data_IF_682656992250
#
_entry.id   IF_682656992250
#
_cell.length_a   1.000
_cell.length_b   1.000
_cell.length_c   1.000
_cell.angle_alpha   90.00
_cell.angle_beta   90.00
_cell.angle_gamma   90.00
#
_symmetry.space_group_name_H-M   'P 1'
#
loop_
_entity.id
_entity.type
_entity.pdbx_description
1 polymer ?
#
# COMPACT_ATOMS: atom_id res chain seq x y z
N UNK A 1 -2.32 11.79 13.18
CA UNK A 1 -1.85 12.48 11.58
C UNK A 1 -2.71 13.82 11.60
N UNK A 2 -2.20 14.62 10.96
CA UNK A 2 -2.53 16.19 10.68
C UNK A 2 -3.64 15.63 9.52
N UNK A 3 -4.63 16.88 9.98
CA UNK A 3 -5.34 17.24 8.81
C UNK A 3 -5.58 17.46 7.43
N UNK A 4 -4.33 18.04 6.91
CA UNK A 4 -4.02 17.67 5.63
C UNK A 4 -3.65 16.70 5.23
N UNK A 5 -3.48 15.65 5.55
CA UNK A 5 -3.65 14.39 5.22
C UNK A 5 -4.54 12.80 5.37
N UNK A 6 -5.38 13.35 6.46
CA UNK A 6 -6.61 12.95 6.64
C UNK A 6 -7.77 13.03 6.19
N UNK A 7 -8.40 12.29 5.49
CA UNK A 7 -9.35 12.01 4.59
C UNK A 7 -10.54 11.38 5.42
N UNK A 8 -11.69 12.02 5.27
CA UNK A 8 -12.52 12.17 6.17
C UNK A 8 -13.70 10.29 6.79
N UNK A 9 -12.94 9.73 5.67
CA UNK A 9 -13.97 7.95 6.37
C UNK A 9 -12.76 7.46 6.85
N UNK A 10 -11.70 7.45 6.64
CA UNK A 10 -10.51 6.94 7.62
C UNK A 10 -10.43 7.85 8.99
N UNK A 11 -10.51 9.10 9.00
CA UNK A 11 -10.72 10.13 9.65
C UNK A 11 -11.67 9.59 11.23
N UNK A 12 -12.89 10.10 10.35
CA UNK A 12 -14.02 8.73 10.96
C UNK A 12 -13.56 7.74 12.46
N UNK A 13 -13.25 6.43 11.14
CA UNK A 13 -12.40 5.24 11.95
C UNK A 13 -11.72 5.91 13.48
N UNK A 14 -10.39 6.72 13.23
CA UNK A 14 -9.63 6.69 14.03
C UNK A 14 -10.10 8.24 15.03
N UNK A 15 -11.41 8.57 15.30
CA UNK A 15 -11.95 9.61 15.79
C UNK A 15 -11.83 9.01 17.22
N UNK A 16 -12.00 9.92 18.47
CA UNK A 16 -12.03 9.72 19.74
C UNK A 16 -13.23 9.33 20.02
N UNK A 17 -14.23 10.00 19.38
CA UNK A 17 -15.86 9.42 19.05
C UNK A 17 -15.65 8.01 18.77
N UNK A 18 -15.19 7.64 17.95
CA UNK A 18 -15.58 6.38 17.33
C UNK A 18 -15.00 5.42 18.21
N UNK A 19 -13.64 5.57 18.76
CA UNK A 19 -12.44 4.77 19.70
C UNK A 19 -13.92 4.14 21.31
N UNK A 20 -13.99 5.39 21.52
CA UNK A 20 -15.16 5.27 22.61
C UNK A 20 -16.34 4.51 22.47
N UNK A 21 -16.84 4.87 21.44
CA UNK A 21 -17.63 3.84 20.68
C UNK A 21 -17.40 2.51 20.79
N UNK A 22 -16.60 2.06 20.32
CA UNK A 22 -15.94 0.70 20.13
C UNK A 22 -15.64 0.01 21.16
N UNK A 23 -15.29 0.67 22.20
CA UNK A 23 -15.57 0.31 23.58
C UNK A 23 -16.96 -0.17 24.37
N UNK A 24 -17.96 0.98 24.27
CA UNK A 24 -18.95 0.34 24.39
C UNK A 24 -19.84 -0.67 23.73
N UNK A 25 -19.44 -0.54 22.43
CA UNK A 25 -19.66 -1.81 22.09
C UNK A 25 -19.02 -3.13 22.08
N UNK A 26 -17.97 -3.24 22.79
CA UNK A 26 -17.43 -4.45 23.32
C UNK A 26 -17.81 -4.51 25.05
N UNK A 27 -18.35 -3.28 25.62
CA UNK A 27 -18.59 -3.29 27.29
C UNK A 27 -20.28 -3.99 26.94
N UNK A 28 -20.88 -3.65 25.78
CA UNK A 28 -22.28 -4.14 26.10
C UNK A 28 -22.33 -5.26 25.31
N UNK A 29 -21.10 -6.06 24.48
CA UNK A 29 -21.80 -7.36 24.32
C UNK A 29 -21.05 -8.02 25.09
N UNK A 30 -20.57 -7.87 26.23
CA UNK A 30 -20.07 -8.53 27.59
C UNK A 30 -21.15 -8.76 28.57
N UNK A 31 -21.99 -7.46 28.60
CA UNK A 31 -23.17 -7.60 29.80
C UNK A 31 -24.35 -8.16 28.90
N UNK A 32 -24.64 -8.52 27.23
CA UNK A 32 -25.58 -9.16 26.79
C UNK A 32 -25.36 -10.75 27.06
N UNK A 33 -23.79 -11.50 26.55
CA UNK A 33 -23.85 -12.64 27.04
C UNK A 33 -23.46 -13.10 28.38
N UNK A 34 -23.07 -12.17 29.25
CA UNK A 34 -23.49 -12.39 31.08
C UNK A 34 -25.01 -12.67 31.34
N UNK A 35 -25.76 -11.60 30.72
CA UNK A 35 -27.23 -12.07 31.04
C UNK A 35 -27.51 -13.03 29.90
N UNK A 36 -27.30 -13.47 29.32
CA UNK A 36 -27.85 -14.86 28.50
C UNK A 36 -27.24 -15.94 29.41
N UNK A 37 -26.18 -15.85 30.05
CA UNK A 37 -25.73 -16.56 31.27
C UNK A 37 -26.57 -16.70 32.30
N UNK A 38 -27.06 -15.75 32.46
CA UNK A 38 -28.40 -15.39 33.94
C UNK A 38 -27.39 -14.69 34.85
N UNK A 39 -25.82 -14.34 34.65
CA UNK A 39 -25.21 -13.25 35.56
C UNK A 39 -25.55 -12.12 36.18
N UNK A 40 -26.40 -11.91 35.26
CA UNK A 40 -26.95 -9.79 34.94
C UNK A 40 -28.31 -10.29 34.87
N UNK A 41 -29.13 -9.70 35.77
CA UNK A 41 -30.06 -9.36 35.19
C UNK A 41 -30.86 -8.68 34.19
N UNK A 42 -31.72 -9.18 33.31
CA UNK A 42 -32.86 -8.69 32.02
C UNK A 42 -32.89 -6.84 32.57
N UNK A 43 -33.01 -6.69 33.57
CA UNK A 43 -33.47 -4.91 33.87
C UNK A 43 -32.29 -4.35 33.67
N UNK A 44 -31.58 -5.15 34.04
CA UNK A 44 -30.23 -4.39 34.55
C UNK A 44 -29.45 -4.06 32.78
N UNK A 45 -29.37 -5.32 32.14
CA UNK A 45 -29.22 -5.01 30.86
C UNK A 45 -29.83 -3.70 30.28
N UNK A 46 -31.20 -3.87 30.18
CA UNK A 46 -31.87 -3.08 29.79
C UNK A 46 -32.07 -1.26 30.10
N UNK A 47 -31.66 -1.28 31.16
CA UNK A 47 -31.44 -0.12 31.72
C UNK A 47 -29.47 0.15 31.59
N UNK A 48 -28.98 -0.36 30.93
CA UNK A 48 -27.44 -0.17 30.42
C UNK A 48 -27.82 0.58 28.96
N UNK A 49 -28.16 -0.33 28.20
CA UNK A 49 -28.70 -0.59 26.68
C UNK A 49 -28.87 1.12 26.51
N UNK A 50 -30.34 0.90 27.51
CA UNK A 50 -31.00 2.55 27.04
C UNK A 50 -30.29 3.74 28.18
N UNK A 51 -29.56 3.49 28.82
CA UNK A 51 -28.79 4.75 29.44
C UNK A 51 -27.23 5.06 29.03
N UNK A 52 -26.61 3.45 28.42
CA UNK A 52 -25.08 3.85 28.60
C UNK A 52 -24.91 4.83 27.22
N UNK A 53 -24.66 6.13 27.49
CA UNK A 53 -23.96 7.47 26.97
C UNK A 53 -22.49 7.35 27.64
N UNK A 54 -21.73 8.49 26.74
CA UNK A 54 -20.22 8.71 26.71
C UNK A 54 -20.61 10.34 26.46
N UNK A 55 -19.62 10.79 26.59
CA UNK A 55 -18.93 12.14 26.45
C UNK A 55 -17.41 12.67 26.47
N UNK A 56 -16.66 12.68 25.61
CA UNK A 56 -15.16 12.78 25.15
C UNK A 56 -14.81 13.76 26.15
N UNK A 57 -15.66 14.67 26.00
CA UNK A 57 -14.45 15.60 27.24
C UNK A 57 -14.90 15.30 28.33
N UNK A 58 -16.17 14.95 28.81
CA UNK A 58 -16.83 14.69 30.34
C UNK A 58 -15.04 13.05 30.58
N UNK A 59 -15.13 12.14 29.64
CA UNK A 59 -13.72 11.15 30.02
C UNK A 59 -12.80 11.44 30.04
N UNK A 60 -12.11 13.30 29.58
CA UNK A 60 -11.05 13.65 29.34
C UNK A 60 -10.98 14.33 30.86
N UNK A 61 -12.24 14.79 31.34
CA UNK A 61 -12.28 15.57 32.30
C UNK A 61 -12.03 14.58 33.80
N UNK A 62 -12.32 13.87 33.63
CA UNK A 62 -12.25 12.81 34.75
C UNK A 62 -10.65 11.68 34.46
N UNK A 63 -10.40 11.32 33.70
CA UNK A 63 -8.88 11.11 33.45
C UNK A 63 -7.99 12.05 34.12
N UNK A 64 -8.15 13.32 33.90
CA UNK A 64 -7.05 14.29 34.80
C UNK A 64 -7.04 14.10 36.31
N UNK A 65 -8.13 13.32 36.33
CA UNK A 65 -7.27 13.18 37.99
C UNK A 65 -7.42 11.35 38.31
N UNK A 66 -8.05 10.73 37.81
CA UNK A 66 -7.76 8.72 37.63
C UNK A 66 -6.69 8.92 36.67
N UNK A 67 -5.88 9.41 36.08
CA UNK A 67 -4.51 8.95 34.79
C UNK A 67 -4.50 7.80 34.65
N UNK A 68 -6.02 7.47 34.04
CA UNK A 68 -6.46 5.79 33.60
C UNK A 68 -7.85 6.09 32.44
N UNK A 69 -7.54 5.90 31.36
CA UNK A 69 -8.57 5.88 30.24
C UNK A 69 -10.02 5.17 30.21
N UNK A 70 -9.60 4.20 30.84
CA UNK A 70 -10.59 2.97 30.34
C UNK A 70 -11.27 3.37 32.10
N UNK A 71 -10.89 3.47 33.11
CA UNK A 71 -11.60 3.67 33.92
C UNK A 71 -12.46 5.58 34.36
N UNK A 72 -12.31 6.26 33.50
CA UNK A 72 -12.51 7.31 32.86
C UNK A 72 -13.41 7.17 32.38
N UNK A 73 -13.41 6.22 30.98
CA UNK A 73 -14.94 5.99 30.41
C UNK A 73 -15.64 5.40 30.92
N UNK A 74 -15.41 4.22 31.81
CA UNK A 74 -16.35 3.33 32.94
C UNK A 74 -17.59 3.99 34.01
N UNK A 75 -16.34 5.31 34.55
CA UNK A 75 -17.03 5.89 35.56
C UNK A 75 -17.73 6.84 34.64
N UNK A 76 -17.65 7.72 33.49
CA UNK A 76 -18.29 8.50 32.67
C UNK A 76 -19.79 7.69 32.63
N UNK A 77 -19.73 6.59 32.33
CA UNK A 77 -20.68 5.70 31.94
C UNK A 77 -21.44 5.40 33.33
N UNK A 78 -21.16 4.94 33.82
CA UNK A 78 -21.75 4.74 35.74
C UNK A 78 -22.17 6.28 36.01
N UNK A 79 -22.18 7.23 35.52
CA UNK A 79 -22.64 8.82 35.64
C UNK A 79 -24.01 8.34 35.14
N UNK A 80 -23.97 7.41 33.94
CA UNK A 80 -24.97 7.97 32.84
C UNK A 80 -26.28 6.43 33.37
N UNK A 81 -25.80 5.53 33.71
CA UNK A 81 -26.46 4.33 33.87
C UNK A 81 -27.32 4.18 35.16
N UNK A 82 -26.21 4.71 36.42
CA UNK A 82 -26.45 4.43 37.83
C UNK A 82 -26.51 3.18 38.08
N UNK A 83 -27.60 2.86 39.10
CA UNK A 83 -26.71 1.42 39.69
C UNK A 83 -26.70 0.41 39.25
N UNK A 84 -27.06 0.25 37.83
CA UNK A 84 -26.74 -1.36 37.08
C UNK A 84 -25.37 -0.65 36.27
N UNK A 85 -24.77 0.75 36.33
CA UNK A 85 -23.25 -0.05 36.09
C UNK A 85 -22.25 -0.24 36.53
N UNK A 86 -22.79 -1.04 37.61
CA UNK A 86 -22.32 -2.07 38.78
C UNK A 86 -21.39 -3.48 38.13
N UNK A 87 -22.49 -3.66 37.23
CA UNK A 87 -22.29 -4.44 35.72
C UNK A 87 -21.66 -4.76 34.77
N UNK A 88 -21.20 -3.16 34.48
CA UNK A 88 -20.25 -2.48 33.58
C UNK A 88 -19.05 -3.10 34.06
N UNK A 89 -18.00 -3.34 32.99
CA UNK A 89 -16.23 -3.73 33.13
C UNK A 89 -16.44 -4.96 34.21
N UNK A 90 -17.70 -5.91 34.35
CA UNK A 90 -17.31 -6.93 35.13
C UNK A 90 -16.79 -8.43 35.29
N UNK A 91 -15.54 -8.27 35.79
CA UNK A 91 -14.62 -9.18 35.65
C UNK A 91 -13.35 -8.82 34.23
N UNK A 92 -13.65 -7.97 34.03
CA UNK A 92 -12.74 -7.57 32.86
C UNK A 92 -11.36 -6.98 33.08
N UNK A 93 -10.11 -6.99 32.49
CA UNK A 93 -9.41 -5.82 32.37
C UNK A 93 -9.11 -5.10 31.65
N UNK A 94 -8.54 -3.69 31.70
CA UNK A 94 -8.56 -2.53 30.60
C UNK A 94 -8.42 -3.26 29.05
N UNK A 95 -7.70 -4.07 29.39
CA UNK A 95 -7.17 -4.44 27.59
C UNK A 95 -7.93 -5.59 26.55
N UNK A 96 -8.70 -6.63 28.29
CA UNK A 96 -10.44 -6.94 26.95
C UNK A 96 -10.64 -5.75 26.23
N UNK A 97 -11.01 -4.88 26.83
CA UNK A 97 -11.91 -3.89 26.13
C UNK A 97 -11.09 -2.85 24.80
N UNK A 98 -9.57 -2.42 25.14
CA UNK A 98 -9.17 -2.47 24.46
C UNK A 98 -8.38 -2.85 23.26
N UNK A 99 -8.10 -4.02 23.70
CA UNK A 99 -7.72 -4.70 22.02
C UNK A 99 -8.77 -5.89 21.42
N UNK A 100 -9.61 -5.90 22.03
CA UNK A 100 -11.17 -6.42 21.39
C UNK A 100 -11.32 -4.69 20.46
N UNK A 101 -11.57 -3.96 21.19
CA UNK A 101 -11.97 -2.90 20.27
C UNK A 101 -10.85 -2.15 19.24
N UNK A 102 -9.63 -2.35 19.43
CA UNK A 102 -8.59 -2.19 18.40
C UNK A 102 -8.50 -2.73 17.24
N UNK A 103 -9.03 -4.39 17.38
CA UNK A 103 -9.90 -5.28 16.20
C UNK A 103 -10.84 -4.60 15.79
N UNK A 104 -11.57 -4.37 16.12
CA UNK A 104 -13.05 -3.60 15.38
C UNK A 104 -12.49 -2.38 14.49
N UNK A 105 -11.46 -1.44 14.99
CA UNK A 105 -11.11 -0.42 14.52
C UNK A 105 -10.00 -0.80 13.26
N UNK A 106 -9.22 -1.67 13.48
CA UNK A 106 -8.64 -2.28 12.12
C UNK A 106 -8.88 -2.84 11.36
N UNK A 107 -10.09 -3.56 11.37
CA UNK A 107 -11.10 -4.18 10.38
C UNK A 107 -12.13 -3.08 9.66
N UNK A 108 -12.41 -2.03 10.44
CA UNK A 108 -12.69 -1.22 9.39
C UNK A 108 -11.85 -0.05 8.64
N UNK A 109 -10.58 -0.07 9.30
CA UNK A 109 -9.55 0.65 8.59
C UNK A 109 -9.06 -0.46 7.52
N UNK A 110 -9.21 -1.72 7.66
CA UNK A 110 -8.62 -2.29 6.29
C UNK A 110 -10.03 -2.51 5.47
N UNK A 111 -11.11 -2.42 5.70
CA UNK A 111 -12.35 -2.18 4.59
C UNK A 111 -11.80 -1.02 3.74
N UNK A 112 -11.64 -0.17 4.55
CA UNK A 112 -11.58 1.06 3.41
C UNK A 112 -10.02 1.08 2.46
N UNK A 113 -9.12 0.62 3.25
CA UNK A 113 -8.15 0.52 2.35
C UNK A 113 -8.02 -0.61 1.37
N UNK A 114 -8.26 -1.80 1.70
CA UNK A 114 -8.84 -2.58 0.33
C UNK A 114 -9.67 -1.76 -0.96
N UNK A 115 -10.91 -1.40 -0.89
CA UNK A 115 -11.54 -0.55 -1.66
C UNK A 115 -10.61 0.38 -2.12
N UNK A 116 -9.48 1.09 -1.57
CA UNK A 116 -8.83 2.25 -2.44
C UNK A 116 -7.76 1.21 -2.93
N UNK A 117 -7.18 0.27 -3.15
CA UNK A 117 -6.30 -0.91 -3.09
C UNK A 117 -6.97 -1.49 -4.41
N UNK A 118 -8.31 -1.31 -4.67
CA UNK A 118 -9.05 -2.02 -5.66
C UNK A 118 -9.59 -0.82 -6.73
N UNK A 119 -9.63 0.07 -5.97
CA UNK A 119 -9.86 1.03 -7.26
C UNK A 119 -8.69 1.28 -7.96
N UNK A 120 -7.20 1.20 -6.97
CA UNK A 120 -5.69 1.70 -7.79
C UNK A 120 -5.86 0.35 -8.81
N UNK A 121 -6.11 -0.96 -8.36
CA UNK A 121 -5.73 -1.94 -9.58
C UNK A 121 -6.33 -1.99 -10.81
N UNK A 122 -8.03 -1.31 -10.54
CA UNK A 122 -8.66 -1.04 -11.67
C UNK A 122 -7.86 0.48 -12.89
N UNK A 123 -7.12 0.98 -11.77
CA UNK A 123 -6.80 2.06 -12.62
C UNK A 123 -5.30 1.71 -13.44
N UNK A 124 -4.76 0.63 -12.67
CA UNK A 124 -3.93 -0.14 -13.48
C UNK A 124 -3.73 -0.88 -14.41
N UNK A 125 -4.62 -1.81 -14.44
CA UNK A 125 -5.22 -2.89 -15.42
C UNK A 125 -5.76 -1.61 -16.95
N UNK A 126 -6.70 -0.80 -16.58
CA UNK A 126 -6.72 0.34 -17.52
C UNK A 126 -6.33 1.29 -18.43
N UNK A 127 -5.05 1.27 -17.30
CA UNK A 127 -3.57 1.89 -17.75
C UNK A 127 -3.10 1.00 -18.55
N UNK A 128 -2.67 0.06 -18.09
CA UNK A 128 -1.70 -1.22 -18.96
C UNK A 128 -2.44 -1.37 -20.64
N UNK A 129 -3.88 -1.20 -20.22
CA UNK A 129 -4.26 -1.90 -21.84
C UNK A 129 -4.47 -0.84 -22.49
N UNK A 130 -4.37 0.35 -22.10
CA UNK A 130 -4.31 1.38 -22.95
C UNK A 130 -2.97 1.91 -23.62
N UNK A 131 -1.99 1.70 -22.68
CA UNK A 131 -0.46 1.78 -23.37
C UNK A 131 0.32 0.56 -23.67
N UNK A 132 -0.48 -0.68 -24.26
CA UNK A 132 -0.18 -2.60 -24.52
C UNK A 132 1.07 -1.98 -25.43
N UNK A 133 0.63 -1.37 -26.71
CA UNK A 133 1.15 -1.12 -27.82
C UNK A 133 2.34 0.69 -27.89
N UNK A 134 2.20 0.87 -26.90
CA UNK A 134 3.30 2.12 -26.73
C UNK A 134 4.46 1.65 -26.68
N UNK A 135 5.58 2.20 -27.40
CA UNK A 135 6.68 1.43 -27.26
C UNK A 135 6.89 2.76 -26.61
N UNK A 136 7.93 2.16 -25.93
CA UNK A 136 9.20 2.99 -24.67
C UNK A 136 10.54 2.62 -24.72
N UNK A 137 11.45 3.36 -24.65
CA UNK A 137 13.03 2.54 -24.76
C UNK A 137 13.29 2.35 -22.91
N UNK A 138 13.36 0.89 -22.57
CA UNK A 138 13.96 0.72 -20.97
C UNK A 138 14.79 1.06 -21.12
N UNK A 139 15.37 1.12 -19.77
CA UNK A 139 16.56 1.71 -18.94
C UNK A 139 16.55 0.99 -18.05
N UNK A 140 18.33 0.69 -17.63
CA UNK A 140 19.42 -0.37 -16.63
C UNK A 140 20.03 0.67 -16.78
N UNK A 141 20.30 0.89 -14.96
CA UNK A 141 21.31 1.64 -14.53
C UNK A 141 21.11 3.32 -15.10
N UNK A 142 19.50 3.79 -15.42
CA UNK A 142 19.56 4.94 -16.55
C UNK A 142 20.10 4.96 -17.58
N UNK A 143 20.18 3.97 -17.89
CA UNK A 143 21.30 3.78 -19.85
C UNK A 143 20.12 2.91 -20.07
N UNK A 144 19.71 3.73 -21.65
CA UNK A 144 19.34 2.86 -22.93
C UNK A 144 19.47 1.64 -23.11
N UNK A 145 18.92 0.76 -23.10
CA UNK A 145 18.75 -0.52 -23.22
C UNK A 145 17.67 -1.14 -24.52
N UNK A 146 16.35 -1.76 -24.03
CA UNK A 146 16.39 -2.16 -25.22
C UNK A 146 14.65 -1.79 -25.01
N UNK A 147 14.34 -1.53 -26.48
CA UNK A 147 12.39 -1.78 -26.83
C UNK A 147 11.53 -2.02 -25.61
N UNK A 148 10.32 -1.66 -25.02
CA UNK A 148 9.56 -2.28 -24.26
C UNK A 148 8.66 -1.39 -24.44
N UNK A 149 7.26 -2.25 -23.85
CA UNK A 149 5.88 -1.78 -23.66
C UNK A 149 6.01 -0.64 -22.69
N UNK A 150 5.28 0.36 -22.76
CA UNK A 150 5.04 1.55 -21.92
C UNK A 150 4.02 0.60 -21.08
N UNK A 151 2.73 -0.08 -21.63
CA UNK A 151 1.76 -0.30 -20.48
C UNK A 151 2.54 -1.97 -19.78
N UNK A 152 3.32 -2.38 -19.86
CA UNK A 152 4.04 -3.40 -19.31
C UNK A 152 4.36 -2.77 -18.15
N UNK A 153 4.79 -1.36 -17.71
CA UNK A 153 5.11 -0.88 -16.40
C UNK A 153 3.59 -0.92 -15.59
N UNK A 154 2.58 -0.72 -16.32
CA UNK A 154 1.68 -0.95 -15.50
C UNK A 154 0.84 -2.01 -15.32
N UNK A 155 1.22 -3.21 -16.09
CA UNK A 155 0.73 -4.47 -16.03
C UNK A 155 2.03 -5.56 -14.31
N UNK A 156 2.98 -4.72 -14.35
CA UNK A 156 4.20 -5.05 -13.15
C UNK A 156 3.34 -4.38 -12.17
N UNK A 157 2.85 -3.54 -12.08
CA UNK A 157 2.48 -2.40 -10.84
C UNK A 157 1.44 -3.20 -10.86
N UNK A 158 -0.24 -3.75 -11.62
CA UNK A 158 -0.98 -4.27 -11.04
C UNK A 158 -0.59 -5.01 -10.77
N UNK A 159 0.36 -6.25 -11.20
CA UNK A 159 0.92 -7.83 -10.46
C UNK A 159 1.28 -7.98 -8.97
N UNK A 160 1.62 -6.24 -8.96
CA UNK A 160 2.15 -5.98 -7.37
C UNK A 160 1.38 -5.59 -6.77
N UNK A 161 0.97 -5.23 -7.05
CA UNK A 161 -0.60 -4.31 -6.33
C UNK A 161 -1.57 -5.61 -5.79
N UNK A 162 -1.68 -6.48 -6.81
CA UNK A 162 -2.65 -7.90 -6.88
C UNK A 162 -2.05 -8.75 -5.30
N UNK A 163 -0.43 -8.76 -5.09
CA UNK A 163 0.09 -9.65 -3.92
C UNK A 163 -0.03 -8.43 -2.56
N UNK A 164 -0.20 -7.19 -2.93
CA UNK A 164 -0.12 -6.56 -1.56
C UNK A 164 -1.48 -6.57 -1.24
N UNK A 165 -2.95 -6.79 -2.12
CA UNK A 165 -4.24 -6.50 -2.00
C UNK A 165 -4.28 -8.28 -0.47
N UNK A 166 -3.47 -9.18 -1.68
CA UNK A 166 -3.74 -10.77 -0.57
C UNK A 166 -2.90 -10.12 0.59
N UNK A 167 -1.64 -9.74 0.76
CA UNK A 167 -1.28 -9.17 2.22
C UNK A 167 -1.93 -8.22 3.06
N UNK A 168 -3.03 -7.34 2.84
CA UNK A 168 -3.71 -6.66 3.54
C UNK A 168 -4.79 -7.42 4.18
N UNK A 169 -5.56 -8.24 2.96
CA UNK A 169 -6.65 -9.00 3.64
C UNK A 169 -5.62 -10.22 4.70
N UNK A 170 -4.67 -10.88 4.50
CA UNK A 170 -3.97 -11.71 5.41
C UNK A 170 -4.18 -10.89 6.86
N UNK A 171 -3.41 -9.62 6.64
CA UNK A 171 -3.25 -8.80 7.70
C UNK A 171 -4.29 -8.56 8.59
N UNK A 172 -5.69 -8.46 7.98
CA UNK A 172 -6.72 -8.08 8.45
C UNK A 172 -7.22 -9.40 9.11
N UNK A 173 -7.26 -10.09 8.49
CA UNK A 173 -7.74 -11.88 9.26
C UNK A 173 -6.51 -11.70 10.55
N UNK A 174 -5.54 -11.55 10.29
CA UNK A 174 -4.53 -11.66 11.75
C UNK A 174 -4.73 -10.95 13.01
N UNK A 175 -5.70 -9.88 12.29
CA UNK A 175 -6.50 -8.42 13.19
C UNK A 175 -6.74 -8.58 13.93
N UNK A 176 -8.05 -9.46 13.57
CA UNK A 176 -9.84 -9.61 13.29
C UNK A 176 -9.84 -10.17 14.57
N UNK A 177 -8.75 -10.58 16.13
CA UNK A 177 -9.02 -10.86 17.26
C UNK A 177 -9.26 -10.73 18.02
N UNK A 178 -10.38 -10.48 18.94
CA UNK A 178 -10.42 -10.45 20.31
C UNK A 178 -10.26 -11.51 21.52
N UNK A 179 -9.98 -10.76 22.85
CA UNK A 179 -9.85 -11.59 24.14
C UNK A 179 -10.69 -10.82 25.18
N UNK A 180 -11.22 -11.64 26.11
CA UNK A 180 -11.75 -11.22 27.04
C UNK A 180 -11.29 -12.97 28.43
N UNK A 181 -10.10 -12.23 28.70
CA UNK A 181 -9.56 -13.69 29.27
C UNK A 181 -9.08 -13.41 30.56
N UNK A 182 -9.17 -11.76 31.04
CA UNK A 182 -8.90 -10.84 32.20
C UNK A 182 -7.36 -10.71 32.13
N UNK A 183 -6.81 -10.23 33.69
CA UNK A 183 -5.69 -9.71 33.51
C UNK A 183 -4.50 -10.50 33.88
N UNK A 184 -4.45 -11.55 32.97
CA UNK A 184 -3.39 -12.51 32.65
C UNK A 184 -3.40 -13.84 31.83
N UNK A 185 -4.75 -13.47 30.87
CA UNK A 185 -4.98 -13.93 29.70
C UNK A 185 -5.70 -15.30 31.02
N UNK A 186 -5.45 -15.93 31.83
CA UNK A 186 -6.27 -17.12 32.33
C UNK A 186 -7.64 -16.97 32.82
N UNK A 187 -8.56 -16.81 33.03
CA UNK A 187 -9.70 -16.47 33.09
C UNK A 187 -10.35 -17.05 34.64
N UNK A 188 -9.38 -16.32 35.54
CA UNK A 188 -9.24 -16.24 36.49
C UNK A 188 -10.90 -16.23 37.14
N UNK A 189 -11.41 -14.59 36.40
CA UNK A 189 -12.94 -14.04 36.97
C UNK A 189 -13.94 -14.53 36.00
N UNK A 190 -13.96 -14.81 34.71
CA UNK A 190 -14.69 -14.90 33.54
C UNK A 190 -14.82 -16.63 32.87
N UNK A 191 -15.85 -17.13 32.54
CA UNK A 191 -15.91 -18.52 32.02
C UNK A 191 -15.66 -18.50 30.45
N UNK A 192 -14.46 -19.22 30.01
CA UNK A 192 -13.90 -18.74 28.96
C UNK A 192 -15.08 -19.12 27.55
N UNK A 193 -15.88 -19.45 27.91
CA UNK A 193 -17.48 -19.18 27.23
C UNK A 193 -17.98 -17.72 26.94
N UNK A 194 -17.79 -16.84 27.85
CA UNK A 194 -17.60 -15.37 27.37
C UNK A 194 -16.99 -14.96 26.43
N UNK A 195 -16.00 -15.11 26.33
CA UNK A 195 -14.95 -15.03 25.06
C UNK A 195 -15.18 -15.03 23.83
N UNK A 196 -16.02 -15.99 23.96
CA UNK A 196 -16.46 -17.27 22.62
C UNK A 196 -17.74 -16.45 22.17
N UNK A 197 -18.31 -16.10 22.62
CA UNK A 197 -19.82 -15.67 22.62
C UNK A 197 -19.58 -14.01 22.10
N UNK A 198 -18.69 -13.42 23.24
CA UNK A 198 -18.57 -11.96 22.66
C UNK A 198 -17.62 -11.50 21.42
N UNK A 199 -16.65 -12.78 21.54
CA UNK A 199 -15.62 -12.51 19.65
C UNK A 199 -16.67 -12.63 18.57
N UNK A 200 -17.91 -14.00 18.65
CA UNK A 200 -19.12 -14.02 17.62
C UNK A 200 -19.60 -13.23 17.72
N UNK A 201 -20.03 -12.54 18.47
CA UNK A 201 -21.10 -11.10 18.27
C UNK A 201 -20.23 -10.29 17.13
N UNK A 202 -19.31 -9.59 17.70
CA UNK A 202 -18.41 -8.78 17.27
C UNK A 202 -17.84 -9.12 16.15
N UNK A 203 -18.20 -10.59 15.47
CA UNK A 203 -17.91 -11.35 14.20
C UNK A 203 -16.02 -11.02 14.39
N UNK A 204 -15.75 -11.29 15.51
CA UNK A 204 -13.67 -11.55 15.96
C UNK A 204 -13.80 -13.06 15.84
N UNK A 205 -12.70 -13.36 15.32
CA UNK A 205 -11.83 -14.83 16.07
C UNK A 205 -11.55 -14.47 17.62
N UNK A 206 -11.69 -15.79 18.23
CA UNK A 206 -10.59 -15.57 19.66
C UNK A 206 -9.44 -15.86 19.39
N UNK A 207 -8.48 -15.22 20.17
CA UNK A 207 -6.94 -15.32 20.31
C UNK A 207 -6.97 -16.58 21.43
N UNK A 208 -6.29 -17.85 20.32
CA UNK A 208 -6.23 -18.70 21.14
C UNK A 208 -5.66 -19.23 22.81
N UNK A 209 -4.62 -18.06 22.81
CA UNK A 209 -4.09 -17.79 24.01
C UNK A 209 -3.55 -16.32 23.74
N UNK A 210 -3.93 -15.80 24.88
CA UNK A 210 -3.06 -14.37 25.50
C UNK A 210 -2.39 -14.09 26.44
N UNK A 211 -2.24 -12.90 26.64
CA UNK A 211 -1.73 -12.48 28.38
C UNK A 211 -2.68 -11.63 28.69
N UNK A 212 -2.18 -10.83 29.49
CA UNK A 212 -2.99 -9.26 29.61
C UNK A 212 -3.29 -8.71 28.70
N UNK A 213 -2.92 -8.77 27.04
CA UNK A 213 -3.06 -8.38 26.14
C UNK A 213 -2.97 -9.29 24.62
N UNK A 214 -3.43 -9.36 23.34
CA UNK A 214 -3.36 -9.84 22.30
C UNK A 214 -1.88 -9.90 21.91
N UNK A 215 -0.81 -10.60 21.58
CA UNK A 215 0.40 -11.23 20.67
C UNK A 215 0.58 -9.66 20.01
N UNK A 216 1.59 -9.19 19.92
CA UNK A 216 1.57 -7.56 19.25
C UNK A 216 2.55 -7.85 17.83
N UNK A 217 2.86 -9.13 17.78
CA UNK A 217 3.44 -9.44 16.23
C UNK A 217 2.59 -9.10 15.33
N UNK A 218 1.04 -9.33 15.68
CA UNK A 218 -0.55 -9.06 14.66
C UNK A 218 -0.28 -7.93 14.38
N UNK A 219 0.04 -6.74 14.84
CA UNK A 219 -0.29 -5.09 14.95
C UNK A 219 1.07 -5.31 14.28
N UNK A 220 2.69 -5.57 14.46
CA UNK A 220 3.62 -5.80 13.65
C UNK A 220 3.53 -6.07 12.54
N UNK A 221 2.75 -7.24 12.00
CA UNK A 221 2.41 -7.89 10.41
C UNK A 221 1.76 -6.83 9.86
N UNK A 222 0.71 -6.11 10.85
CA UNK A 222 -0.51 -5.08 9.89
C UNK A 222 0.76 -3.95 9.62
N UNK A 223 1.26 -3.31 10.49
CA UNK A 223 1.95 -2.04 9.75
C UNK A 223 3.15 -2.15 8.73
N UNK A 224 3.61 -3.71 9.10
CA UNK A 224 4.70 -4.14 7.95
C UNK A 224 3.84 -4.27 6.75
N UNK A 225 2.89 -4.84 6.65
CA UNK A 225 1.68 -4.73 5.38
C UNK A 225 1.59 -3.56 4.77
N UNK A 226 1.17 -2.48 5.40
CA UNK A 226 0.91 -1.01 5.57
C UNK A 226 2.46 -0.54 4.46
N UNK A 227 3.34 -0.84 5.23
CA UNK A 227 4.79 -0.59 4.74
C UNK A 227 5.52 -0.54 3.70
N UNK A 228 4.97 -2.20 3.15
CA UNK A 228 4.96 -2.82 1.95
C UNK A 228 4.35 -2.25 0.95
N UNK A 229 3.08 -1.76 1.30
CA UNK A 229 2.17 -0.92 0.29
C UNK A 229 2.63 0.14 0.11
N UNK A 230 3.08 0.85 1.11
CA UNK A 230 3.49 2.59 0.76
C UNK A 230 4.89 2.75 -0.04
N UNK A 231 5.59 1.23 0.36
CA UNK A 231 7.47 1.40 -0.80
C UNK A 231 6.60 0.83 -2.08
N UNK A 232 5.56 0.17 -2.35
CA UNK A 232 5.17 -0.02 -3.74
C UNK A 232 5.05 1.23 -4.48
N UNK A 233 4.12 1.99 -3.75
CA UNK A 233 3.37 3.34 -4.27
C UNK A 233 4.51 4.61 -4.37
N UNK A 234 5.77 4.62 -3.50
CA UNK A 234 6.77 5.36 -3.62
C UNK A 234 7.56 5.08 -4.87
N UNK A 235 7.86 3.35 -5.26
CA UNK A 235 8.50 3.79 -6.54
C UNK A 235 7.54 3.86 -7.67
N UNK A 236 6.42 3.50 -7.77
CA UNK A 236 5.21 4.13 -8.68
C UNK A 236 5.84 5.86 -9.33
N UNK A 237 5.42 6.56 -7.42
CA UNK A 237 5.80 7.79 -7.68
C UNK A 237 6.75 8.07 -8.20
N UNK A 238 8.35 7.77 -8.10
CA UNK A 238 9.85 7.64 -8.14
C UNK A 238 9.74 7.34 -9.95
N UNK A 239 8.44 6.63 -10.70
CA UNK A 239 9.29 6.23 -11.97
C UNK A 239 8.11 7.69 -12.70
N UNK A 240 7.19 7.89 -12.26
CA UNK A 240 6.41 9.14 -12.78
C UNK A 240 7.80 10.45 -12.51
N UNK A 241 8.25 10.89 -11.86
CA UNK A 241 8.96 11.64 -11.39
C UNK A 241 10.03 11.70 -12.54
N UNK A 242 10.89 10.48 -12.73
CA UNK A 242 11.70 10.25 -13.88
C UNK A 242 11.40 10.47 -15.11
N UNK A 243 9.65 10.36 -15.42
CA UNK A 243 9.49 9.98 -16.48
C UNK A 243 9.38 12.11 -16.77
N UNK A 244 8.89 12.89 -15.97
CA UNK A 244 8.72 13.92 -15.80
C UNK A 244 9.91 14.90 -15.99
N UNK A 245 10.73 14.57 -15.58
CA UNK A 245 12.07 15.31 -15.77
C UNK A 245 12.01 15.73 -17.15
N UNK A 246 13.00 16.70 -17.28
CA UNK A 246 13.30 18.13 -18.47
C UNK A 246 13.43 17.47 -19.97
N UNK A 247 14.49 16.43 -19.48
CA UNK A 247 15.26 15.57 -20.21
C UNK A 247 14.27 14.50 -20.94
N UNK A 248 13.78 13.88 -20.17
CA UNK A 248 12.87 12.78 -20.52
C UNK A 248 11.99 13.33 -20.88
N UNK A 249 10.64 13.72 -20.16
CA UNK A 249 9.22 13.83 -20.95
C UNK A 249 8.40 13.10 -21.76
N UNK A 250 8.27 11.90 -21.14
CA UNK A 250 7.72 10.73 -21.36
C UNK A 250 6.50 10.77 -20.79
N UNK A 251 6.41 11.34 -19.91
CA UNK A 251 4.86 11.27 -19.28
C UNK A 251 5.06 12.50 -17.91
N UNK A 252 3.35 12.92 -17.30
CA UNK A 252 3.79 14.01 -16.07
C UNK A 252 2.49 13.98 -15.60
N UNK A 253 2.77 14.44 -14.51
CA UNK A 253 1.35 15.19 -13.68
C UNK A 253 0.38 15.56 -14.06
N UNK A 254 -1.20 15.03 -14.35
CA UNK A 254 -1.80 16.20 -14.87
C UNK A 254 -1.70 17.53 -14.33
N UNK A 255 -1.72 18.71 -14.89
CA UNK A 255 -1.74 20.45 -14.40
C UNK A 255 -3.12 20.40 -14.45
N UNK A 256 -3.69 21.33 -13.40
CA UNK A 256 -5.14 21.17 -13.74
C UNK A 256 -5.35 23.03 -13.84
N UNK A 257 -6.42 23.53 -14.27
CA UNK A 257 -6.38 24.77 -14.66
C UNK A 257 -6.44 25.33 -13.51
N UNK A 258 -6.21 26.52 -13.56
CA UNK A 258 -5.67 27.35 -11.79
C UNK A 258 -4.57 26.71 -11.23
N UNK A 259 -3.95 25.52 -11.49
CA UNK A 259 -2.83 25.26 -10.61
C UNK A 259 -1.55 26.58 -11.13
N UNK A 260 -1.36 26.32 -9.80
CA UNK A 260 0.50 27.18 -9.93
C UNK A 260 1.76 25.92 -9.51
N UNK A 261 2.69 25.78 -10.62
CA UNK A 261 3.70 24.97 -10.62
C UNK A 261 4.36 25.42 -9.79
N UNK A 262 4.98 26.84 -9.22
CA UNK A 262 5.74 27.02 -8.81
C UNK A 262 5.71 29.16 -8.58
N UNK A 263 6.28 29.26 -7.59
CA UNK A 263 6.34 30.82 -7.16
C UNK A 263 6.90 31.95 -7.79
N UNK A 264 8.06 30.90 -8.53
CA UNK A 264 8.93 31.74 -9.62
C UNK A 264 9.00 31.93 -10.55
N UNK A 265 8.64 30.86 -11.53
CA UNK A 265 8.36 30.47 -13.31
C UNK A 265 7.11 29.70 -13.29
N UNK A 266 6.54 30.69 -13.67
CA UNK A 266 4.70 30.17 -14.17
C UNK A 266 4.69 29.12 -15.13
N UNK A 267 6.26 28.48 -15.74
CA UNK A 267 5.87 27.31 -16.70
C UNK A 267 6.20 25.70 -16.03
N UNK A 268 7.20 26.45 -14.92
CA UNK A 268 7.72 24.79 -14.01
C UNK A 268 6.24 24.31 -13.64
N UNK A 269 6.06 22.80 -13.83
CA UNK A 269 5.45 21.61 -13.34
C UNK A 269 6.25 20.88 -12.80
N UNK A 270 5.74 20.86 -11.36
CA UNK A 270 6.78 20.09 -10.33
C UNK A 270 5.74 18.77 -10.39
N UNK A 271 6.47 17.63 -10.02
CA UNK A 271 5.72 16.45 -9.89
C UNK A 271 5.32 16.47 -8.27
N UNK A 272 4.70 17.58 -7.99
CA UNK A 272 4.61 17.52 -6.20
C UNK A 272 3.73 16.31 -5.51
N UNK A 273 2.47 15.95 -6.64
CA UNK A 273 1.93 14.38 -6.16
C UNK A 273 2.79 13.25 -5.77
N UNK A 274 3.54 12.97 -6.63
CA UNK A 274 4.56 12.12 -6.33
C UNK A 274 5.57 12.14 -5.84
N UNK A 275 5.98 13.57 -5.73
CA UNK A 275 6.98 13.94 -3.89
C UNK A 275 6.73 13.35 -3.18
N UNK A 276 5.05 13.85 -2.46
CA UNK A 276 4.20 13.48 -1.76
C UNK A 276 4.33 12.34 -1.50
N UNK A 277 3.68 11.09 -2.23
CA UNK A 277 3.85 9.99 -2.26
C UNK A 277 5.03 9.56 -1.13
N UNK A 278 6.24 9.83 -1.88
CA UNK A 278 7.28 9.25 -1.57
C UNK A 278 7.59 9.72 -0.29
N UNK A 279 7.72 11.27 0.33
CA UNK A 279 7.26 11.87 1.43
C UNK A 279 6.71 10.73 2.80
N UNK A 280 5.28 10.81 2.28
CA UNK A 280 4.64 9.68 3.20
C UNK A 280 4.85 8.49 3.03
N UNK A 281 5.37 7.77 1.99
CA UNK A 281 5.94 6.21 2.37
C UNK A 281 6.82 6.58 3.48
N UNK A 282 7.74 7.32 3.70
CA UNK A 282 9.11 7.25 4.61
C UNK A 282 8.51 6.84 5.87
N UNK A 283 7.61 7.62 5.99
CA UNK A 283 6.56 8.23 7.82
C UNK A 283 5.43 6.27 7.84
N UNK A 284 5.66 6.00 6.98
CA UNK A 284 4.54 4.65 6.81
C UNK A 284 5.73 3.77 7.56
N UNK A 285 7.05 3.77 6.09
CA UNK A 285 7.82 2.93 6.87
C UNK A 285 8.40 3.01 8.39
N UNK A 286 8.89 4.08 8.91
CA UNK A 286 9.07 4.18 9.75
C UNK A 286 8.28 3.69 11.09
N UNK A 287 7.22 4.22 10.93
CA UNK A 287 6.21 3.54 12.08
C UNK A 287 6.34 1.86 11.93
N UNK A 288 6.40 1.22 11.41
CA UNK A 288 6.54 -0.33 10.88
C UNK A 288 7.46 -0.79 12.12
N UNK A 289 8.69 -0.10 12.23
CA UNK A 289 9.48 -0.16 13.18
C UNK A 289 9.55 -0.75 14.75
N UNK A 290 8.58 0.67 15.09
CA UNK A 290 7.70 1.03 16.20
C UNK A 290 6.78 -0.81 16.70
N UNK A 291 6.12 -0.95 15.32
CA UNK A 291 5.19 -2.22 15.80
C UNK A 291 5.90 -3.50 15.80
N UNK A 292 7.52 -3.49 15.31
CA UNK A 292 8.29 -4.78 15.50
C UNK A 292 9.15 -4.25 17.14
N UNK A 293 9.52 -3.27 17.46
CA UNK A 293 9.72 -3.02 18.69
C UNK A 293 8.45 -3.34 19.79
N UNK A 294 7.59 -3.09 19.57
CA UNK A 294 6.43 -3.50 20.46
C UNK A 294 6.04 -5.21 20.82
N UNK A 295 6.75 -5.84 19.87
CA UNK A 295 6.46 -7.47 20.13
C UNK A 295 7.42 -7.98 21.34
N UNK A 296 8.29 -7.39 21.49
CA UNK A 296 9.33 -7.39 23.15
C UNK A 296 8.74 -6.70 24.29
N UNK A 297 7.85 -7.36 25.11
CA UNK A 297 7.16 -6.70 26.14
C UNK A 297 7.68 -7.52 27.38
N UNK A 298 7.83 -7.45 28.68
CA UNK A 298 8.13 -7.67 29.90
C UNK A 298 6.48 -8.56 29.95
N UNK A 299 7.01 -9.69 30.88
CA UNK A 299 6.36 -10.72 31.23
C UNK A 299 4.86 -10.88 30.61
N UNK A 300 3.48 -10.42 31.27
CA UNK A 300 2.37 -10.94 30.55
C UNK A 300 1.96 -9.59 29.71
N UNK A 301 2.45 -8.24 30.26
CA UNK A 301 2.65 -6.86 29.60
C UNK A 301 3.26 -6.00 30.41
N UNK A 302 4.18 -4.99 29.58
CA UNK A 302 4.38 -3.81 30.34
C UNK A 302 4.14 -2.60 29.49
N UNK A 303 3.27 -1.19 29.89
CA UNK A 303 2.82 -0.20 29.08
C UNK A 303 3.36 0.36 27.67
N UNK A 304 4.39 -0.03 27.45
CA UNK A 304 5.49 0.61 26.73
C UNK A 304 5.12 0.36 25.05
N UNK A 305 4.64 -0.46 24.94
CA UNK A 305 3.80 -0.69 23.72
C UNK A 305 1.98 0.53 23.60
N UNK A 306 1.80 0.65 24.65
CA UNK A 306 0.33 1.65 24.71
C UNK A 306 0.65 2.92 23.90
N UNK A 307 1.59 3.41 24.41
CA UNK A 307 2.09 5.33 23.95
C UNK A 307 2.14 5.27 22.57
N UNK A 308 2.69 4.38 22.06
CA UNK A 308 3.33 4.09 20.75
C UNK A 308 2.22 3.75 19.38
N UNK A 309 1.50 2.37 20.31
CA UNK A 309 0.21 2.13 19.03
C UNK A 309 -1.20 3.08 18.91
N UNK A 310 -1.51 3.95 20.01
CA UNK A 310 -1.95 5.14 19.92
C UNK A 310 -1.10 6.44 18.67
N UNK A 311 -0.58 5.82 18.41
CA UNK A 311 0.03 7.35 17.46
C UNK A 311 0.52 6.00 15.79
N UNK A 312 0.91 5.30 16.30
CA UNK A 312 1.52 4.61 14.82
C UNK A 312 0.51 3.81 13.78
N UNK A 313 -0.61 3.52 14.53
CA UNK A 313 -1.75 2.42 13.67
C UNK A 313 -2.98 3.56 13.06
N UNK A 314 -3.24 4.87 13.86
CA UNK A 314 -4.03 5.77 13.18
C UNK A 314 -3.16 6.73 12.21
N UNK A 315 -1.85 6.71 12.50
CA UNK A 315 -1.00 7.48 11.91
C UNK A 315 -0.51 6.52 10.32
N UNK A 316 -0.19 5.37 10.38
CA UNK A 316 -0.30 4.55 9.43
C UNK A 316 -0.85 4.06 8.36
N UNK A 317 -2.50 4.34 9.33
CA UNK A 317 -3.21 3.89 8.40
C UNK A 317 -4.49 5.21 7.74
N UNK A 318 -4.16 6.03 8.25
CA UNK A 318 -4.62 7.55 7.61
C UNK A 318 -3.62 7.84 6.54
N UNK A 319 -2.18 7.60 6.85
CA UNK A 319 -1.49 8.14 5.77
C UNK A 319 -1.41 7.31 4.43
N UNK A 320 -1.69 5.69 4.91
CA UNK A 320 -1.74 4.75 3.55
C UNK A 320 -3.09 5.11 3.02
N UNK A 321 -4.39 5.27 3.71
CA UNK A 321 -5.44 6.07 2.72
C UNK A 321 -5.50 7.08 1.76
N UNK A 322 -4.56 8.15 2.23
CA UNK A 322 -4.06 9.06 1.49
C UNK A 322 -3.40 9.25 0.64
N UNK A 323 -2.29 8.53 0.36
CA UNK A 323 -1.07 7.87 -0.50
C UNK A 323 -2.01 7.19 -1.35
N UNK A 324 -3.11 6.03 -1.24
CA UNK A 324 -3.41 5.26 -2.18
C UNK A 324 -4.66 5.88 -3.09
N UNK A 325 -5.11 7.02 -2.05
CA UNK A 325 -5.90 8.19 -3.03
C UNK A 325 -5.58 8.78 -4.21
N UNK A 326 -4.45 9.29 -3.27
CA UNK A 326 -3.19 9.93 -4.51
C UNK A 326 -2.84 9.28 -5.18
N UNK A 327 -2.19 8.40 -5.29
CA UNK A 327 -1.93 7.41 -6.58
C UNK A 327 -2.80 7.07 -7.34
N UNK A 328 -4.03 6.51 -6.84
CA UNK A 328 -4.59 6.16 -7.75
C UNK A 328 -5.38 7.97 -9.25
N UNK A 329 -5.52 8.87 -8.40
CA UNK A 329 -5.79 9.65 -8.99
C UNK A 329 -4.45 10.54 -10.06
N UNK A 330 -3.66 10.35 -9.46
CA UNK A 330 -1.81 10.62 -10.55
C UNK A 330 -2.31 9.26 -11.35
N UNK A 331 -2.03 8.34 -11.41
CA UNK A 331 -2.01 7.32 -12.25
C UNK A 331 -3.22 7.64 -13.44
N UNK A 332 -4.53 7.66 -12.71
CA UNK A 332 -5.38 8.14 -13.52
C UNK A 332 -5.49 8.88 -14.74
N UNK A 333 -4.89 10.30 -14.07
CA UNK A 333 -4.89 11.08 -14.80
C UNK A 333 -3.81 11.91 -15.31
N UNK A 334 -2.69 10.70 -15.46
CA UNK A 334 -1.22 10.31 -16.08
C UNK A 334 -1.27 11.40 -17.42
N UNK A 335 -0.81 12.57 -18.08
CA UNK A 335 -0.67 12.75 -19.18
C UNK A 335 0.75 11.94 -19.97
N UNK A 336 0.49 11.32 -20.74
CA UNK A 336 1.20 10.06 -21.36
C UNK A 336 1.98 11.14 -22.76
N UNK A 337 3.07 11.20 -23.09
CA UNK A 337 3.57 11.68 -24.42
C UNK A 337 4.44 10.77 -25.48
N UNK A 338 3.50 9.73 -26.18
CA UNK A 338 4.13 8.73 -27.01
C UNK A 338 5.20 8.99 -28.12
N UNK A 339 4.57 10.12 -28.85
CA UNK A 339 6.07 10.94 -29.34
C UNK A 339 7.32 11.12 -28.70
N UNK A 340 7.06 11.79 -27.41
CA UNK A 340 8.28 12.17 -27.06
C UNK A 340 9.74 10.71 -26.75
N UNK A 341 8.41 9.37 -25.99
CA UNK A 341 8.95 7.93 -25.63
C UNK A 341 9.55 7.96 -27.37
N UNK A 342 9.00 7.97 -27.97
CA UNK A 342 9.83 7.61 -30.17
C UNK A 342 10.95 8.26 -29.86
N UNK A 343 11.08 9.86 -29.61
CA UNK A 343 12.05 10.15 -29.89
C UNK A 343 13.07 9.82 -29.13
N UNK A 344 12.79 9.73 -27.92
CA UNK A 344 14.01 9.44 -26.79
C UNK A 344 14.45 7.60 -27.18
N UNK A 345 13.45 7.04 -27.79
CA UNK A 345 13.93 5.82 -28.16
C UNK A 345 14.58 5.44 -29.24
N UNK A 346 14.75 6.94 -30.28
CA UNK A 346 15.84 7.00 -31.18
C UNK A 346 16.87 7.64 -30.94
N UNK A 347 17.22 8.39 -29.83
CA UNK A 347 18.11 9.44 -29.58
C UNK A 347 19.34 8.50 -29.98
N UNK A 348 19.82 7.73 -29.70
CA UNK A 348 20.73 6.43 -29.66
C UNK A 348 21.30 6.28 -31.18
N UNK A 349 20.58 6.90 -32.63
CA UNK A 349 20.44 6.72 -33.62
C UNK A 349 20.18 5.17 -33.94
N UNK A 350 19.56 4.31 -33.49
CA UNK A 350 19.51 2.47 -33.56
C UNK A 350 20.78 1.97 -33.07
N UNK A 351 21.30 2.44 -32.03
CA UNK A 351 22.39 2.57 -31.25
C UNK A 351 21.76 0.30 -30.31
N UNK A 352 20.39 0.77 -29.97
CA UNK A 352 19.33 0.00 -29.05
C UNK A 352 19.58 -1.27 -29.83
N UNK A 353 19.61 -1.50 -30.85
CA UNK A 353 19.24 -3.29 -31.65
C UNK A 353 20.52 -3.35 -32.11
N UNK A 354 21.66 -2.84 -31.74
CA UNK A 354 23.05 -3.66 -31.32
C UNK A 354 23.04 -5.73 -30.81
N UNK A 355 22.25 -5.49 -30.00
CA UNK A 355 22.48 -6.69 -29.10
C UNK A 355 21.65 -7.92 -30.42
N UNK A 356 20.51 -7.17 -30.93
CA UNK A 356 19.59 -7.93 -31.79
C UNK A 356 20.15 -8.62 -33.15
N UNK A 357 21.37 -7.60 -33.58
CA UNK A 357 22.39 -7.78 -35.16
C UNK A 357 23.45 -8.77 -34.22
N UNK A 358 24.06 -8.89 -33.40
CA UNK A 358 24.69 -9.64 -32.57
C UNK A 358 24.36 -11.14 -32.91
N UNK A 359 23.09 -11.20 -32.20
CA UNK A 359 22.47 -12.50 -32.05
C UNK A 359 21.92 -13.12 -33.32
N UNK A 360 21.55 -12.01 -34.63
CA UNK A 360 21.12 -12.35 -35.86
C UNK A 360 22.65 -12.71 -36.51
N UNK A 361 23.89 -12.21 -36.78
CA UNK A 361 24.80 -12.80 -36.94
C UNK A 361 25.54 -14.26 -36.26
N UNK A 362 24.90 -14.28 -35.10
CA UNK A 362 25.58 -15.87 -34.59
C UNK A 362 24.74 -16.94 -34.97
N UNK A 363 23.22 -16.35 -35.39
CA UNK A 363 22.22 -17.51 -35.98
C UNK A 363 22.33 -17.52 -37.77
N UNK A 364 23.32 -17.28 -38.01
CA UNK A 364 23.94 -17.03 -39.95
C UNK A 364 25.65 -18.00 -39.82
N UNK A 365 25.61 -18.74 -38.49
CA UNK A 365 26.84 -19.12 -38.77
C UNK A 365 28.04 -18.29 -37.96
N UNK A 366 28.11 -16.98 -37.63
CA UNK A 366 29.12 -15.84 -37.38
C UNK A 366 29.83 -16.20 -36.06
N UNK A 367 31.08 -16.20 -35.37
CA UNK A 367 31.62 -17.22 -34.73
C UNK A 367 31.12 -15.38 -33.43
N UNK A 368 30.47 -15.66 -32.21
CA UNK A 368 30.40 -14.91 -31.52
C UNK A 368 31.43 -14.14 -31.07
N UNK A 369 32.61 -14.10 -30.93
CA UNK A 369 33.28 -13.02 -30.88
C UNK A 369 33.69 -12.19 -32.16
N UNK A 370 33.69 -13.04 -33.00
CA UNK A 370 33.88 -11.94 -34.30
C UNK A 370 32.55 -10.74 -34.91
N UNK A 371 31.17 -11.89 -34.61
CA UNK A 371 30.32 -10.85 -34.62
C UNK A 371 29.95 -9.51 -33.47
N UNK A 372 30.82 -9.95 -32.66
CA UNK A 372 30.93 -9.02 -31.72
C UNK A 372 32.02 -7.71 -31.84
N UNK A 373 33.08 -8.25 -32.65
CA UNK A 373 33.60 -7.05 -33.08
C UNK A 373 33.23 -6.29 -34.11
N UNK A 374 32.46 -7.02 -35.35
CA UNK A 374 31.65 -6.05 -36.00
C UNK A 374 31.09 -5.36 -35.74
N UNK A 375 30.13 -5.92 -34.90
CA UNK A 375 28.80 -5.12 -34.34
C UNK A 375 29.45 -4.06 -33.44
N UNK A 376 30.29 -4.11 -32.49
CA UNK A 376 31.18 -3.31 -31.43
C UNK A 376 31.82 -1.63 -32.33
N UNK A 377 32.64 -2.35 -33.65
CA UNK A 377 33.17 -1.13 -34.07
C UNK A 377 32.52 -0.04 -35.18
N UNK A 378 31.02 -0.98 -35.22
CA UNK A 378 30.12 0.04 -36.01
C UNK A 378 29.53 0.67 -35.05
N UNK A 379 29.24 0.31 -33.93
CA UNK A 379 28.72 0.67 -32.88
C UNK A 379 29.78 2.05 -32.18
N UNK A 380 31.18 1.88 -32.11
CA UNK A 380 31.57 3.04 -31.47
C UNK A 380 31.77 4.18 -32.45
N UNK A 381 31.80 3.77 -33.74
CA UNK A 381 31.95 5.30 -34.90
C UNK A 381 30.76 5.69 -34.46
N UNK A 382 29.55 5.10 -34.64
CA UNK A 382 28.14 5.21 -34.03
C UNK A 382 27.85 6.42 -33.03
N UNK A 383 29.14 6.15 -31.51
CA UNK A 383 28.64 6.33 -30.89
C UNK A 383 29.37 8.17 -30.97
N UNK A 384 30.66 8.01 -31.22
CA UNK A 384 31.92 8.91 -31.06
C UNK A 384 31.03 9.68 -32.24
N UNK A 385 30.88 9.94 -33.62
CA UNK A 385 30.33 10.32 -34.80
C UNK A 385 29.36 10.75 -34.56
N UNK A 386 28.11 10.36 -33.51
CA UNK A 386 27.21 10.69 -33.64
C UNK A 386 26.14 10.60 -34.91
N UNK A 387 26.56 9.33 -35.73
CA UNK A 387 26.34 8.45 -37.10
C UNK A 387 24.99 7.95 -36.51
N UNK A 388 24.73 7.38 -37.59
CA UNK A 388 23.18 6.27 -38.09
C UNK A 388 24.06 4.95 -37.95
N UNK A 389 23.71 4.14 -37.26
CA UNK A 389 24.25 2.86 -37.06
C UNK A 389 23.47 2.29 -38.11
N UNK A 390 22.13 1.92 -38.41
CA UNK A 390 21.82 1.45 -39.08
C UNK A 390 22.42 1.42 -40.71
N UNK A 391 22.94 3.02 -40.76
CA UNK A 391 23.80 3.28 -42.04
C UNK A 391 24.87 2.83 -42.32
N UNK A 392 25.93 2.46 -41.16
CA UNK A 392 26.86 1.85 -40.92
C UNK A 392 26.88 0.38 -40.90
N UNK A 393 26.13 -0.28 -40.43
CA UNK A 393 26.18 -1.39 -40.32
C UNK A 393 25.29 -2.32 -42.21
N UNK A 394 24.88 -1.07 -42.71
CA UNK A 394 24.79 -1.18 -44.41
C UNK A 394 25.70 -1.12 -45.43
N UNK A 395 26.17 -0.12 -44.59
CA UNK A 395 27.47 -0.14 -45.55
C UNK A 395 29.22 -1.03 -45.22
N UNK A 396 28.64 -1.85 -44.09
CA UNK A 396 29.65 -2.87 -43.27
C UNK A 396 29.38 -4.02 -44.46
N UNK A 397 31.01 -4.31 -44.49
CA UNK A 397 31.34 -5.74 -45.90
C UNK A 397 31.30 -6.96 -45.34
N UNK A 398 31.64 -7.13 -44.08
CA UNK A 398 31.31 -8.61 -43.32
C UNK A 398 30.13 -8.86 -42.81
N UNK A 399 29.40 -7.66 -42.18
CA UNK A 399 27.90 -8.02 -42.02
C UNK A 399 27.41 -8.02 -43.09
N UNK A 400 27.20 -7.39 -44.23
CA UNK A 400 26.63 -7.56 -45.62
C UNK A 400 27.17 -8.80 -46.32
N UNK A 401 28.39 -9.75 -46.09
CA UNK A 401 28.66 -11.20 -46.48
C UNK A 401 27.72 -12.05 -45.75
N UNK A 402 26.81 -11.85 -44.65
CA UNK A 402 26.44 -12.84 -43.79
C UNK A 402 24.70 -12.19 -44.01
N UNK A 403 24.46 -11.15 -44.23
CA UNK A 403 23.19 -10.48 -43.98
C UNK A 403 22.54 -10.10 -45.34
N UNK A 404 21.52 -10.40 -45.58
CA UNK A 404 21.03 -8.91 -46.70
C UNK A 404 20.23 -8.21 -46.41
N UNK A 405 19.97 -7.26 -47.05
CA UNK A 405 19.28 -5.93 -46.71
C UNK A 405 18.18 -6.31 -45.66
N UNK A 406 17.03 -6.72 -46.59
CA UNK A 406 15.90 -6.90 -45.94
C UNK A 406 16.27 -7.37 -44.21
N UNK A 407 16.95 -8.33 -44.33
CA UNK A 407 17.43 -9.13 -42.78
C UNK A 407 18.04 -7.82 -41.92
N UNK A 408 19.06 -7.14 -42.81
CA UNK A 408 19.24 -6.00 -41.74
C UNK A 408 18.30 -5.09 -41.24
N UNK A 409 17.25 -4.81 -42.41
CA UNK A 409 16.12 -3.94 -41.73
C UNK A 409 15.27 -4.39 -40.70
N UNK A 410 15.03 -5.85 -41.16
CA UNK A 410 14.44 -6.90 -40.01
C UNK A 410 14.37 -6.48 -38.62
N UNK A 411 16.06 -6.02 -38.56
CA UNK A 411 16.81 -6.06 -37.14
C UNK A 411 16.55 -5.01 -36.20
N UNK A 412 16.30 -3.85 -37.12
CA UNK A 412 15.80 -2.38 -36.76
C UNK A 412 14.71 -2.18 -36.44
N UNK A 413 13.81 -3.30 -36.59
CA UNK A 413 12.09 -3.27 -36.46
C UNK A 413 11.84 -3.10 -34.48
N UNK A 414 10.80 -2.52 -34.35
CA UNK A 414 10.46 -2.96 -33.23
C UNK A 414 9.42 -3.47 -32.97
N UNK A 415 8.93 -4.68 -33.89
CA UNK A 415 8.48 -5.64 -34.17
C UNK A 415 8.71 -6.88 -33.16
N UNK A 416 10.33 -7.37 -33.15
CA UNK A 416 11.10 -8.09 -32.52
C UNK A 416 10.58 -7.98 -30.95
N UNK A 417 10.72 -6.92 -30.16
CA UNK A 417 10.53 -6.85 -28.99
C UNK A 417 9.52 -6.57 -28.19
N UNK A 418 8.51 -6.19 -29.05
CA UNK A 418 7.31 -6.23 -28.54
C UNK A 418 6.34 -7.45 -29.01
N UNK A 419 7.12 -8.10 -29.66
CA UNK A 419 6.20 -9.63 -29.70
C UNK A 419 5.55 -10.57 -29.22
N UNK A 420 5.76 -10.30 -28.06
CA UNK A 420 5.57 -11.40 -26.43
C UNK A 420 5.00 -10.70 -25.47
N UNK A 421 4.49 -9.04 -25.75
CA UNK A 421 3.96 -8.48 -25.00
C UNK A 421 1.94 -9.15 -24.79
N UNK A 422 1.41 -9.58 -25.45
CA UNK A 422 0.19 -10.32 -25.66
C UNK A 422 0.37 -11.34 -24.56
N UNK A 423 1.72 -12.31 -25.22
CA UNK A 423 1.70 -13.09 -24.12
C UNK A 423 1.82 -12.82 -22.16
N UNK A 424 2.41 -12.18 -22.11
CA UNK A 424 3.04 -11.49 -21.07
C UNK A 424 1.68 -10.86 -20.21
N UNK A 425 0.67 -10.00 -21.11
CA UNK A 425 -0.53 -9.78 -20.99
C UNK A 425 -1.63 -10.82 -20.29
N UNK A 426 -1.87 -11.68 -21.00
CA UNK A 426 -2.33 -13.25 -20.94
C UNK A 426 -2.11 -13.65 -19.84
N UNK A 427 -0.69 -13.95 -19.45
CA UNK A 427 -0.40 -14.21 -17.43
C UNK A 427 -0.72 -13.27 -16.55
N UNK A 428 -0.59 -11.99 -16.62
CA UNK A 428 -0.67 -10.89 -16.41
C UNK A 428 -2.47 -10.90 -15.84
N UNK A 429 -3.55 -10.88 -16.72
CA UNK A 429 -4.58 -10.56 -16.77
C UNK A 429 -5.82 -11.47 -17.22
N UNK A 430 -5.18 -12.94 -17.59
CA UNK A 430 -5.84 -14.03 -17.95
C UNK A 430 -6.23 -14.11 -19.12
N UNK A 431 -6.80 -14.90 -19.95
CA UNK A 431 -7.25 -15.63 -21.06
C UNK A 431 -8.74 -14.67 -20.87
N UNK A 432 -8.57 -14.19 -21.99
CA UNK A 432 -10.15 -13.48 -22.77
C UNK A 432 -10.11 -11.98 -22.18
N UNK A 433 -9.27 -11.03 -22.14
CA UNK A 433 -8.91 -9.63 -21.70
C UNK A 433 -8.65 -8.96 -22.95
#
# INVERSE_FOLDING_TARGET
MISRYTLPEMGAVWSEQNKFQKWLDVELAVCEVHTEMGTIPREALEQIKTRARFSVTRIKEIERTTNHDVIAFTTNLAEEIGDAARFVHFGLTSSDVVDTANALLLNDACEILLKKVDALLAVLKRRAFEFKNTAQIGRTHGIHAEPTSFGLTFALWFSEMTRNRERLVRARETTAVGKISGAVGAFAHLDPVVEERVCKRLELQVAAVSTQIIQRDRYAEYLSTLAIIASSLDKFALNVRHWQRTEVREAQERFAKGQKGSSAMPHKRNPIISERICGMARVIRANSLVGLENVALWHERDISHSSAERVVLPDSSIALDYILQKATSLLDGLVVYPERMLENLNATRGLIFSGQLLLVLTQKGVAREQAYEWVQRNAMTAWDENGDFQGLVKADRDINAHLSPQEIEHVFALGTYLRNVDTIFKRVFGEGT
#
